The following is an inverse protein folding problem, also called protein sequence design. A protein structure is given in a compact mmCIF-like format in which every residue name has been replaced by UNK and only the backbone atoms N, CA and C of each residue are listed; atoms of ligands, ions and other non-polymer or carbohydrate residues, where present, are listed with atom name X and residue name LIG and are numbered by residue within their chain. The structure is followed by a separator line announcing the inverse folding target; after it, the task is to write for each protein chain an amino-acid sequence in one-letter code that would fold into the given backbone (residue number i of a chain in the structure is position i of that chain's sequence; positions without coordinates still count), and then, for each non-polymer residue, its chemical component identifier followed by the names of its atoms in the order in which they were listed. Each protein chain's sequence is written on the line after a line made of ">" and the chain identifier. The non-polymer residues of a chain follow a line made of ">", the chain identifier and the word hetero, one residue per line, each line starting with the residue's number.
data_IF_382306796809
#
_entry.id   IF_382306796809
#
_cell.length_a   1.000
_cell.length_b   1.000
_cell.length_c   1.000
_cell.angle_alpha   90.00
_cell.angle_beta   90.00
_cell.angle_gamma   90.00
#
_symmetry.space_group_name_H-M   'P 1'
#
loop_
_entity.id
_entity.type
_entity.pdbx_description
1 polymer ?
#
# COMPACT_ATOMS: atom_id res chain seq x y z
N UNK A 1 -8.38 6.53 -29.25
CA UNK A 1 -6.35 6.79 -28.28
C UNK A 1 -6.88 7.88 -27.38
N UNK A 2 -7.18 7.63 -26.41
CA UNK A 2 -7.11 8.18 -25.33
C UNK A 2 -6.50 7.59 -23.88
N UNK A 3 -4.77 7.94 -24.46
CA UNK A 3 -3.75 7.18 -22.69
C UNK A 3 -4.56 8.11 -21.84
N UNK A 4 -4.87 7.27 -20.73
CA UNK A 4 -4.95 7.93 -19.09
C UNK A 4 -3.49 8.08 -18.55
N UNK A 5 -3.20 9.50 -18.95
CA UNK A 5 -2.03 9.78 -17.98
C UNK A 5 -2.32 10.39 -16.77
N UNK A 6 -2.76 9.34 -16.02
CA UNK A 6 -2.84 9.53 -14.33
C UNK A 6 -2.49 8.26 -13.72
N UNK A 7 -1.20 8.12 -14.18
CA UNK A 7 -0.19 7.08 -13.55
C UNK A 7 0.71 7.39 -12.69
N UNK A 8 1.27 8.54 -13.37
CA UNK A 8 2.34 8.99 -12.36
C UNK A 8 1.90 9.47 -10.76
N UNK A 9 1.18 10.17 -10.57
CA UNK A 9 0.43 11.02 -9.29
C UNK A 9 0.14 10.78 -8.34
N UNK A 10 0.15 9.20 -8.47
CA UNK A 10 -0.21 8.82 -6.84
C UNK A 10 0.44 8.30 -6.45
N UNK A 11 2.31 8.19 -6.94
CA UNK A 11 3.03 7.92 -6.13
C UNK A 11 4.12 9.02 -6.04
N UNK A 12 3.14 10.18 -5.85
CA UNK A 12 4.46 11.46 -5.96
C UNK A 12 3.82 12.51 -4.44
N UNK A 13 3.14 11.18 -3.75
CA UNK A 13 2.83 11.83 -2.36
C UNK A 13 3.70 12.00 -0.96
N UNK A 14 5.18 12.24 -1.57
CA UNK A 14 5.96 12.94 -0.99
C UNK A 14 6.45 14.34 -1.34
N UNK A 15 6.42 15.30 -0.23
CA UNK A 15 6.82 16.63 -0.49
C UNK A 15 8.22 16.48 -1.73
N UNK A 16 7.10 17.58 -2.80
CA UNK A 16 7.79 17.31 -4.31
C UNK A 16 9.51 18.83 -4.04
N UNK A 17 9.83 18.84 -3.04
CA UNK A 17 10.45 19.94 -3.16
C UNK A 17 12.16 19.89 -2.81
N UNK A 18 12.63 18.48 -3.52
CA UNK A 18 13.76 18.31 -3.23
C UNK A 18 14.54 17.23 -4.39
N UNK A 19 14.20 17.23 -6.15
CA UNK A 19 14.72 16.56 -6.33
C UNK A 19 15.46 17.63 -7.49
N UNK A 20 16.66 17.69 -7.71
CA UNK A 20 17.83 18.29 -8.50
C UNK A 20 17.68 17.82 -9.98
N UNK A 21 17.72 18.05 -10.75
CA UNK A 21 17.86 17.44 -12.70
C UNK A 21 18.74 16.25 -12.11
N UNK A 22 18.73 15.40 -13.39
CA UNK A 22 18.98 14.00 -13.74
C UNK A 22 18.83 12.57 -12.69
N UNK A 23 16.96 13.02 -12.96
CA UNK A 23 16.49 12.05 -12.84
C UNK A 23 16.87 11.03 -14.48
N UNK A 24 17.15 9.81 -14.73
CA UNK A 24 16.76 9.42 -16.41
C UNK A 24 15.33 9.39 -16.90
N UNK A 25 14.90 10.27 -17.53
CA UNK A 25 13.55 10.02 -18.03
C UNK A 25 12.55 8.99 -18.34
N UNK A 26 13.27 7.61 -18.52
CA UNK A 26 13.17 6.56 -18.40
C UNK A 26 13.73 5.25 -16.93
N UNK A 27 13.84 5.78 -16.16
CA UNK A 27 14.49 5.03 -14.92
C UNK A 27 12.81 4.41 -14.46
N UNK A 28 12.31 3.38 -14.23
CA UNK A 28 12.03 2.79 -13.24
C UNK A 28 11.99 3.04 -12.22
N UNK A 29 10.85 3.52 -11.41
CA UNK A 29 10.72 3.75 -10.21
C UNK A 29 10.27 2.52 -8.66
N UNK A 30 11.42 1.96 -8.35
CA UNK A 30 11.07 1.28 -7.14
C UNK A 30 11.08 1.76 -5.79
N UNK A 31 10.76 0.46 -4.40
CA UNK A 31 11.11 0.81 -3.29
C UNK A 31 11.06 -0.31 -2.46
N UNK A 32 12.16 0.29 -1.70
CA UNK A 32 12.73 -0.86 -0.40
C UNK A 32 11.72 -1.68 -0.12
N UNK A 33 11.70 -3.05 0.29
CA UNK A 33 10.69 -4.14 0.67
C UNK A 33 11.00 -4.48 2.07
N UNK A 34 12.46 -3.79 2.72
CA UNK A 34 12.50 -4.70 4.04
C UNK A 34 12.91 -3.58 4.65
N UNK A 35 13.10 -3.50 6.28
CA UNK A 35 13.42 -2.46 7.03
C UNK A 35 14.98 -1.93 7.07
N UNK A 36 15.84 -2.88 6.41
CA UNK A 36 16.87 -2.69 6.23
C UNK A 36 17.60 -3.17 4.94
N UNK A 37 17.10 -2.90 3.73
CA UNK A 37 17.65 -2.93 2.55
C UNK A 37 18.56 -2.32 2.21
N UNK A 38 19.83 -3.16 1.47
CA UNK A 38 21.22 -3.17 1.70
C UNK A 38 21.31 -2.36 0.41
N UNK A 39 22.50 -1.80 0.32
CA UNK A 39 23.05 -0.88 -1.28
C UNK A 39 24.74 -1.56 -0.71
N UNK A 40 25.37 -2.74 -1.93
CA UNK A 40 26.56 -2.60 -1.67
C UNK A 40 27.58 -1.81 -2.87
N UNK A 41 28.69 -1.71 -2.89
CA UNK A 41 29.68 -1.28 -3.81
C UNK A 41 29.85 -1.94 -4.95
N UNK A 42 30.03 -3.61 -4.38
CA UNK A 42 30.71 -4.83 -5.58
C UNK A 42 29.23 -5.62 -4.74
N UNK A 43 28.99 -6.78 -5.80
CA UNK A 43 28.27 -8.05 -5.79
C UNK A 43 28.47 -8.99 -4.83
N UNK A 44 30.10 -8.96 -4.12
CA UNK A 44 31.08 -10.24 -3.26
C UNK A 44 30.92 -8.97 -2.24
N UNK A 45 31.12 -7.87 -1.78
CA UNK A 45 30.98 -7.36 -0.13
C UNK A 45 29.99 -8.15 0.34
N UNK A 46 30.12 -8.36 1.66
CA UNK A 46 29.60 -8.19 2.79
C UNK A 46 29.34 -7.11 3.85
N UNK A 47 30.33 -6.41 3.11
CA UNK A 47 29.58 -4.72 3.68
C UNK A 47 28.47 -3.98 2.93
N UNK A 48 28.06 -3.34 3.48
CA UNK A 48 27.36 -2.23 2.98
C UNK A 48 27.35 -1.19 2.54
N UNK A 49 26.91 -0.69 1.85
CA UNK A 49 27.41 1.03 1.41
C UNK A 49 26.37 1.65 2.23
N UNK A 50 24.60 1.59 2.15
CA UNK A 50 24.20 2.30 2.12
C UNK A 50 22.97 1.44 2.78
N UNK A 51 22.21 1.89 4.48
CA UNK A 51 20.72 0.95 4.69
C UNK A 51 19.63 1.95 4.29
N UNK A 52 18.68 1.08 3.54
CA UNK A 52 17.40 2.04 3.18
C UNK A 52 16.35 1.88 4.20
N UNK A 53 15.81 2.77 4.44
CA UNK A 53 14.10 2.33 5.46
C UNK A 53 13.88 1.71 4.47
N UNK A 54 12.06 0.84 4.86
CA UNK A 54 11.11 0.61 4.15
C UNK A 54 10.52 1.45 3.14
N UNK A 55 10.23 1.84 2.35
CA UNK A 55 9.55 2.07 1.19
C UNK A 55 10.49 3.25 0.55
N UNK A 56 11.73 3.42 1.39
CA UNK A 56 12.61 4.52 0.49
C UNK A 56 12.69 4.38 -0.78
N UNK A 57 12.48 5.27 -2.13
CA UNK A 57 12.26 5.25 -3.55
C UNK A 57 13.92 4.84 -3.89
N UNK A 58 13.84 3.95 -4.52
CA UNK A 58 14.80 3.44 -5.70
C UNK A 58 15.13 3.65 -7.36
N UNK A 59 15.87 4.22 -7.91
CA UNK A 59 15.80 4.00 -9.56
C UNK A 59 16.50 2.72 -10.23
N UNK A 60 15.87 2.07 -10.73
CA UNK A 60 16.41 1.26 -11.18
C UNK A 60 17.68 1.58 -12.23
N UNK A 61 18.52 1.16 -12.78
CA UNK A 61 19.80 1.54 -14.07
C UNK A 61 20.13 0.57 -14.32
N UNK A 62 20.37 -0.97 -14.01
CA UNK A 62 20.16 -2.09 -14.82
C UNK A 62 20.18 -3.11 -14.00
N UNK A 63 20.35 -4.32 -14.09
CA UNK A 63 20.86 -5.77 -13.64
C UNK A 63 19.76 -7.22 -14.10
N UNK A 64 19.64 -7.77 -13.34
CA UNK A 64 19.04 -9.40 -14.08
C UNK A 64 18.11 -9.42 -12.38
N UNK A 65 18.14 -10.94 -12.66
CA UNK A 65 16.66 -11.88 -11.59
C UNK A 65 17.91 -11.50 -9.94
N UNK A 66 19.32 -11.40 -9.79
CA UNK A 66 18.91 -12.01 -8.29
C UNK A 66 19.86 -10.39 -8.49
N UNK A 67 20.36 -9.62 -9.05
CA UNK A 67 21.16 -8.27 -8.35
C UNK A 67 20.87 -7.24 -9.46
N UNK A 68 20.17 -5.80 -9.00
CA UNK A 68 20.39 -4.41 -9.84
C UNK A 68 21.10 -3.54 -9.31
N UNK A 69 21.56 -2.69 -10.20
CA UNK A 69 22.14 -1.13 -10.00
C UNK A 69 20.60 -0.51 -9.77
N UNK A 70 20.92 0.22 -8.24
CA UNK A 70 20.14 1.24 -7.96
C UNK A 70 20.92 2.33 -7.85
N UNK A 71 20.12 3.67 -7.87
CA UNK A 71 20.15 5.10 -7.72
C UNK A 71 19.07 5.79 -6.46
N UNK A 72 19.20 5.97 -5.39
CA UNK A 72 18.53 6.48 -4.42
C UNK A 72 18.60 8.14 -4.85
N UNK A 73 17.39 9.03 -4.16
CA UNK A 73 16.62 10.14 -4.15
C UNK A 73 17.91 11.59 -3.75
N UNK A 74 19.09 11.03 -3.26
CA UNK A 74 20.40 11.73 -2.65
C UNK A 74 21.35 11.39 -3.54
N UNK A 75 21.46 10.41 -4.56
CA UNK A 75 22.10 10.12 -5.35
C UNK A 75 23.38 9.11 -4.74
N UNK A 76 22.88 8.07 -4.22
CA UNK A 76 23.79 7.08 -3.65
C UNK A 76 23.70 6.10 -4.84
N UNK A 77 24.77 5.07 -5.21
CA UNK A 77 24.38 4.58 -6.46
C UNK A 77 25.13 2.87 -5.92
N UNK A 78 24.86 2.06 -6.06
CA UNK A 78 25.09 0.65 -6.20
C UNK A 78 24.36 -0.65 -6.42
N UNK A 79 24.70 -1.61 -6.04
CA UNK A 79 23.83 -2.92 -6.19
C UNK A 79 23.11 -3.25 -5.40
N UNK A 80 22.05 -3.77 -5.39
CA UNK A 80 20.84 -4.32 -4.19
C UNK A 80 20.26 -5.15 -5.18
N UNK A 81 19.97 -6.23 -3.71
CA UNK A 81 19.17 -8.02 -4.67
C UNK A 81 18.13 -7.64 -5.32
N UNK A 82 17.75 -7.95 -6.33
CA UNK A 82 16.19 -7.83 -6.61
C UNK A 82 15.32 -7.89 -6.08
N UNK A 83 15.29 -8.82 -4.97
CA UNK A 83 14.41 -9.25 -4.08
C UNK A 83 13.95 -8.44 -3.05
N UNK A 84 14.67 -7.35 -2.97
CA UNK A 84 14.76 -6.22 -1.93
C UNK A 84 14.24 -4.79 -2.17
N UNK A 85 13.32 -5.21 -3.41
CA UNK A 85 12.77 -3.96 -3.94
C UNK A 85 11.72 -4.47 -4.62
N UNK A 86 10.43 -3.55 -4.57
CA UNK A 86 9.64 -3.51 -5.50
C UNK A 86 8.95 -2.44 -6.18
N UNK A 87 8.38 -2.50 -6.98
CA UNK A 87 6.88 -1.81 -7.54
C UNK A 87 5.96 -2.14 -7.98
N UNK A 88 5.70 -3.42 -7.14
CA UNK A 88 3.73 -3.85 -7.31
C UNK A 88 2.85 -2.71 -6.05
N UNK A 89 2.05 -2.58 -6.79
CA UNK A 89 1.17 -1.77 -5.72
C UNK A 89 -0.51 -2.03 -6.58
N UNK A 90 -1.19 -2.14 -5.75
CA UNK A 90 -2.81 -2.43 -5.73
C UNK A 90 -3.57 -1.25 -5.92
N UNK A 91 -4.50 -1.32 -7.20
CA UNK A 91 -5.64 -0.11 -7.04
C UNK A 91 -7.08 -1.25 -7.15
N UNK A 92 -7.95 -0.87 -5.77
CA UNK A 92 -9.57 -0.79 -5.72
C UNK A 92 -10.26 -0.17 -6.34
N UNK A 93 -11.01 -0.20 -7.60
CA UNK A 93 -11.96 0.29 -7.81
C UNK A 93 -13.26 0.04 -7.05
N UNK A 94 -14.00 1.19 -6.22
CA UNK A 94 -15.24 0.72 -5.40
C UNK A 94 -16.40 0.30 -6.20
N UNK A 95 -16.61 1.61 -7.31
CA UNK A 95 -17.32 1.56 -8.47
C UNK A 95 -17.26 0.40 -9.56
N UNK A 96 -16.17 -0.04 -9.80
CA UNK A 96 -16.33 -1.22 -10.68
C UNK A 96 -15.76 -2.64 -9.71
N UNK A 97 -16.30 -2.60 -8.47
CA UNK A 97 -15.90 -3.51 -7.31
C UNK A 97 -14.74 -4.71 -8.02
N UNK A 98 -13.46 -3.92 -7.92
CA UNK A 98 -12.79 -4.72 -9.12
C UNK A 98 -11.39 -3.99 -8.33
N UNK A 99 -10.37 -5.23 -7.96
CA UNK A 99 -8.95 -5.25 -8.09
C UNK A 99 -7.75 -5.56 -8.73
N UNK A 100 -7.33 -4.19 -8.61
CA UNK A 100 -6.24 -4.40 -10.10
C UNK A 100 -4.34 -4.28 -9.17
N UNK A 101 -3.37 -5.03 -9.99
CA UNK A 101 -2.37 -5.52 -9.39
C UNK A 101 -1.62 -4.93 -10.63
N UNK A 102 -1.02 -4.11 -9.95
CA UNK A 102 0.05 -3.32 -10.84
C UNK A 102 1.60 -3.78 -10.63
N UNK A 103 2.95 -3.60 -11.56
CA UNK A 103 4.09 -3.49 -11.78
C UNK A 103 4.60 -2.24 -11.95
N UNK A 104 5.20 -1.05 -11.55
CA UNK A 104 5.41 -0.01 -12.01
C UNK A 104 3.91 0.95 -12.88
N UNK A 105 3.68 0.74 -13.79
CA UNK A 105 3.06 1.05 -15.10
C UNK A 105 2.14 0.10 -15.74
N UNK A 106 2.15 -1.31 -15.52
CA UNK A 106 2.35 -2.26 -16.16
C UNK A 106 1.02 -2.72 -15.59
N UNK A 107 -0.84 -3.19 -15.76
CA UNK A 107 -1.14 -4.29 -15.16
C UNK A 107 -1.15 -5.70 -15.14
N UNK A 108 -0.71 -6.08 -13.69
CA UNK A 108 -0.34 -7.69 -14.00
C UNK A 108 -1.50 -8.06 -13.97
N UNK A 109 -2.51 -7.67 -13.10
CA UNK A 109 -3.61 -8.81 -12.50
C UNK A 109 -4.55 -7.83 -12.49
N UNK A 110 -6.04 -8.52 -12.64
CA UNK A 110 -7.40 -7.63 -12.20
C UNK A 110 -8.23 -8.77 -12.00
N UNK A 111 -9.22 -8.65 -10.92
CA UNK A 111 -9.48 -9.95 -10.44
C UNK A 111 -11.47 -8.92 -9.50
N UNK A 112 -12.46 -9.91 -9.55
CA UNK A 112 -13.41 -9.23 -8.67
C UNK A 112 -13.49 -9.02 -7.40
N UNK A 113 -14.06 -8.57 -6.80
CA UNK A 113 -13.77 -7.97 -5.30
C UNK A 113 -15.12 -7.05 -4.53
N UNK A 114 -15.08 -8.17 -3.44
CA UNK A 114 -16.58 -7.71 -2.31
C UNK A 114 -16.50 -6.64 -1.72
N UNK A 115 -16.84 -6.31 -1.33
CA UNK A 115 -16.65 -4.88 -0.43
C UNK A 115 -17.84 -4.68 1.07
N UNK A 116 -17.80 -3.81 1.72
CA UNK A 116 -18.41 -4.11 2.51
C UNK A 116 -20.26 -3.13 1.85
N UNK A 117 -21.01 -3.81 2.56
CA UNK A 117 -22.29 -3.79 2.03
C UNK A 117 -22.26 -2.11 1.37
N UNK A 118 -22.04 -1.11 2.22
CA UNK A 118 -22.10 0.28 1.73
C UNK A 118 -21.10 0.95 1.23
N UNK A 119 -20.23 0.40 0.39
CA UNK A 119 -19.12 0.98 0.00
C UNK A 119 -18.90 2.06 -0.91
N UNK A 120 -20.22 2.47 -0.91
CA UNK A 120 -20.17 3.57 -2.17
C UNK A 120 -19.91 4.94 -1.42
N UNK A 121 -19.98 5.01 -0.06
CA UNK A 121 -19.89 5.90 0.70
C UNK A 121 -18.11 5.95 1.19
N UNK A 122 -17.61 7.50 1.62
CA UNK A 122 -16.44 6.93 2.49
C UNK A 122 -16.50 6.47 3.82
N UNK A 123 -15.20 6.04 4.29
CA UNK A 123 -15.81 5.58 6.21
C UNK A 123 -15.16 6.85 6.41
N UNK A 124 -15.89 7.22 7.36
CA UNK A 124 -15.63 8.21 8.48
C UNK A 124 -15.19 7.86 9.83
N UNK A 125 -16.13 7.10 10.51
CA UNK A 125 -15.87 6.47 11.34
C UNK A 125 -16.19 4.83 11.62
N UNK A 126 -15.53 4.18 12.89
CA UNK A 126 -16.50 2.75 13.35
C UNK A 126 -18.03 3.15 12.99
N UNK A 127 -18.56 2.40 12.28
CA UNK A 127 -19.80 2.08 12.47
C UNK A 127 -20.65 0.93 13.00
N UNK A 128 -21.59 1.38 13.77
CA UNK A 128 -22.45 0.39 14.58
C UNK A 128 -23.74 0.07 13.31
N UNK A 129 -24.63 -0.65 13.93
CA UNK A 129 -25.73 -1.16 12.95
C UNK A 129 -26.65 0.36 13.30
N UNK A 130 -27.45 0.73 12.56
CA UNK A 130 -28.15 1.85 11.73
C UNK A 130 -27.18 3.23 11.79
N UNK A 131 -25.86 3.04 11.91
CA UNK A 131 -24.55 4.26 11.74
C UNK A 131 -25.06 4.48 10.14
N UNK A 132 -24.88 5.61 9.85
CA UNK A 132 -24.62 6.16 8.66
C UNK A 132 -22.68 5.47 8.22
N UNK A 133 -21.97 4.90 8.87
CA UNK A 133 -20.67 4.05 8.87
C UNK A 133 -20.78 2.74 8.46
N UNK A 134 -21.99 2.56 8.75
CA UNK A 134 -22.23 0.91 9.09
C UNK A 134 -21.71 0.32 8.07
N UNK A 135 -20.55 -0.78 7.43
CA UNK A 135 -20.10 -1.34 6.37
C UNK A 135 -19.42 -0.72 5.41
N UNK A 136 -18.92 0.42 5.94
CA UNK A 136 -18.56 1.29 4.70
C UNK A 136 -16.94 0.77 4.67
N UNK A 137 -16.50 0.68 3.11
CA UNK A 137 -14.67 0.88 2.66
C UNK A 137 -14.14 1.65 2.49
N UNK A 138 -13.49 2.48 2.91
CA UNK A 138 -12.81 3.95 3.17
C UNK A 138 -12.08 4.30 1.42
N UNK A 139 -11.88 5.02 1.79
CA UNK A 139 -11.11 5.98 0.23
C UNK A 139 -9.79 6.28 0.88
N UNK A 140 -8.50 5.81 -0.01
CA UNK A 140 -7.79 6.95 0.17
C UNK A 140 -6.51 6.10 -0.30
N UNK A 141 -5.55 6.21 0.11
CA UNK A 141 -3.71 5.53 -0.18
C UNK A 141 -3.46 4.98 1.21
N UNK A 142 -3.41 3.84 1.26
CA UNK A 142 -2.71 3.00 2.10
C UNK A 142 -1.45 2.07 1.87
N UNK A 143 -1.18 1.51 3.05
CA UNK A 143 -0.12 0.55 2.47
C UNK A 143 -0.48 -0.59 3.70
N UNK A 144 0.32 -1.87 3.21
CA UNK A 144 0.14 -3.38 3.90
C UNK A 144 1.45 -2.96 4.75
N UNK A 145 0.76 -2.84 6.06
CA UNK A 145 1.53 -2.89 7.45
C UNK A 145 1.79 -4.90 8.17
N UNK A 146 0.60 -5.40 7.58
CA UNK A 146 1.03 -7.16 8.05
C UNK A 146 0.03 -7.86 6.83
N UNK A 147 1.00 -9.02 6.85
CA UNK A 147 0.80 -10.36 5.85
C UNK A 147 0.16 -11.24 7.36
N UNK A 148 -1.37 -11.94 7.38
CA UNK A 148 -1.89 -12.24 8.28
C UNK A 148 -2.24 -14.18 7.36
N UNK A 149 -1.22 -14.91 7.61
CA UNK A 149 -1.31 -16.10 7.15
C UNK A 149 -2.44 -17.13 7.31
N UNK A 150 -3.09 -16.78 8.75
CA UNK A 150 -3.82 -17.78 9.10
C UNK A 150 -4.92 -16.33 9.71
N UNK A 151 -5.25 -15.96 8.80
CA UNK A 151 -7.13 -14.99 8.91
C UNK A 151 -8.16 -16.30 9.35
N UNK A 152 -9.10 -15.79 9.88
CA UNK A 152 -10.20 -16.34 9.47
C UNK A 152 -11.08 -16.14 7.84
N UNK A 153 -10.35 -15.20 7.32
CA UNK A 153 -10.98 -15.59 5.95
C UNK A 153 -9.68 -15.74 4.85
N UNK A 154 -9.01 -17.24 5.11
CA UNK A 154 -8.11 -18.01 4.52
C UNK A 154 -6.49 -16.82 5.30
N UNK A 155 -6.48 -15.97 4.18
CA UNK A 155 -5.45 -15.23 3.91
C UNK A 155 -5.42 -13.60 4.18
N UNK A 156 -4.93 -12.61 4.90
CA UNK A 156 -5.34 -11.23 4.85
C UNK A 156 -3.94 -10.30 4.78
N UNK A 157 -3.98 -9.15 4.06
CA UNK A 157 -2.77 -8.37 3.97
C UNK A 157 -3.75 -7.36 4.25
N UNK A 158 -3.55 -6.72 5.82
CA UNK A 158 -4.10 -5.40 6.72
C UNK A 158 -3.24 -4.41 6.36
N UNK A 159 -4.26 -3.31 6.19
CA UNK A 159 -4.18 -2.36 5.90
C UNK A 159 -3.77 -1.12 6.83
N UNK A 160 -2.96 -0.20 6.86
CA UNK A 160 -2.94 0.88 7.78
C UNK A 160 -4.05 2.25 7.97
N UNK A 161 -5.23 1.51 7.67
CA UNK A 161 -6.40 2.24 8.27
C UNK A 161 -6.88 1.80 9.77
N UNK A 162 -6.81 3.78 9.88
CA UNK A 162 -6.92 4.99 9.86
C UNK A 162 -5.37 4.96 9.48
N UNK A 163 -4.92 6.15 8.14
CA UNK A 163 -4.21 6.70 8.04
C UNK A 163 -3.85 8.30 8.76
N UNK A 164 -2.95 8.73 8.07
CA UNK A 164 -2.77 10.32 8.61
C UNK A 164 -4.08 11.16 8.26
N UNK A 165 -4.36 10.95 6.46
CA UNK A 165 -5.55 11.85 6.13
C UNK A 165 -6.82 11.62 6.79
N UNK A 166 -7.07 10.70 7.46
CA UNK A 166 -7.86 9.99 8.43
C UNK A 166 -7.60 10.61 9.55
N UNK A 167 -6.75 10.79 10.51
CA UNK A 167 -6.64 11.01 11.77
C UNK A 167 -6.48 12.49 11.89
N UNK A 168 -5.96 13.63 10.43
CA UNK A 168 -6.58 14.81 10.25
C UNK A 168 -7.85 15.41 10.35
N UNK A 169 -8.47 13.99 9.48
CA UNK A 169 -10.12 14.83 9.09
C UNK A 169 -10.95 14.59 10.65
N UNK A 170 -10.55 13.23 11.71
CA UNK A 170 -10.81 13.00 13.09
C UNK A 170 -10.39 13.32 13.93
N UNK A 171 -9.16 14.26 13.76
CA UNK A 171 -9.15 15.39 14.55
C UNK A 171 -10.00 16.65 14.18
N UNK A 172 -10.09 16.95 13.09
CA UNK A 172 -10.81 18.31 12.74
C UNK A 172 -12.18 17.96 13.28
N UNK A 173 -12.76 16.71 12.75
CA UNK A 173 -14.12 16.87 13.42
C UNK A 173 -14.51 16.39 14.70
N UNK A 174 -13.23 16.08 15.46
CA UNK A 174 -13.31 15.54 16.92
C UNK A 174 -14.39 14.29 17.25
N UNK A 175 -13.15 13.57 16.28
CA UNK A 175 -14.00 12.40 16.50
C UNK A 175 -12.73 11.50 17.26
N UNK A 176 -11.20 11.96 17.47
CA UNK A 176 -10.44 11.52 17.87
C UNK A 176 -9.90 12.12 18.82
N UNK A 177 -8.51 11.81 20.23
CA UNK A 177 -7.96 12.43 21.00
C UNK A 177 -6.61 13.58 19.79
N UNK A 178 -6.04 14.82 20.24
CA UNK A 178 -4.74 14.47 19.88
C UNK A 178 -3.42 13.32 20.36
N UNK A 179 -3.78 13.04 21.25
CA UNK A 179 -3.01 11.66 21.52
C UNK A 179 -3.38 10.70 20.28
N UNK A 180 -4.48 10.16 20.14
CA UNK A 180 -4.88 9.20 19.01
C UNK A 180 -4.07 9.55 17.67
N UNK A 181 -4.47 10.94 17.68
CA UNK A 181 -4.10 11.63 15.98
C UNK A 181 -2.85 11.19 16.08
N UNK A 182 -1.91 11.78 17.55
CA UNK A 182 -0.26 11.86 17.28
C UNK A 182 0.23 10.07 16.81
N UNK A 183 -0.50 9.09 17.74
CA UNK A 183 0.33 7.89 18.08
C UNK A 183 -0.33 7.30 16.14
N UNK A 184 -1.59 7.76 15.44
CA UNK A 184 -1.58 7.45 14.16
C UNK A 184 -0.02 7.40 13.05
N UNK A 185 -0.21 9.23 12.99
CA UNK A 185 1.14 9.83 12.75
C UNK A 185 2.28 9.61 12.85
N UNK A 186 2.46 8.85 13.97
CA UNK A 186 3.89 8.34 14.13
C UNK A 186 4.00 7.00 14.24
N UNK A 187 2.91 6.32 13.22
CA UNK A 187 2.82 4.99 12.48
C UNK A 187 2.98 4.74 11.16
N UNK A 188 1.78 5.86 10.94
CA UNK A 188 1.90 6.18 9.36
C UNK A 188 3.55 6.69 8.86
N UNK A 189 4.42 7.06 10.10
CA UNK A 189 5.84 7.92 9.27
C UNK A 189 6.46 6.70 8.93
N UNK A 190 6.41 5.42 9.31
CA UNK A 190 7.59 4.22 9.73
C UNK A 190 6.77 2.71 9.07
N UNK A 191 5.63 3.32 8.68
CA UNK A 191 4.91 2.25 7.72
C UNK A 191 4.93 0.68 8.57
N UNK A 192 4.20 1.22 9.69
CA UNK A 192 3.61 0.45 10.74
C UNK A 192 2.17 0.15 11.22
N UNK A 193 2.12 -0.80 11.67
CA UNK A 193 0.26 -0.98 12.36
C UNK A 193 0.02 0.28 13.28
N UNK A 194 -1.05 1.07 12.94
CA UNK A 194 -2.16 2.38 13.95
C UNK A 194 -1.94 1.74 14.97
N UNK A 195 -2.96 2.46 15.71
CA UNK A 195 -3.77 1.85 17.10
C UNK A 195 -5.25 1.38 15.77
N UNK A 196 -5.40 0.12 16.33
CA UNK A 196 -6.34 -0.57 15.30
C UNK A 196 -7.97 -0.42 15.84
N UNK A 197 -7.70 0.63 17.53
CA UNK A 197 -9.41 0.50 18.26
C UNK A 197 -9.43 2.12 18.46
N UNK A 198 -9.21 2.60 17.88
CA UNK A 198 -10.07 4.23 17.25
C UNK A 198 -11.16 4.60 17.41
N UNK A 199 -11.77 5.80 17.71
CA UNK A 199 -13.43 5.82 17.02
C UNK A 199 -13.33 5.85 15.43
N UNK A 200 -12.37 5.98 15.20
CA UNK A 200 -12.01 5.98 13.30
C UNK A 200 -12.45 4.62 12.99
N UNK A 201 -12.04 3.14 13.62
CA UNK A 201 -12.08 2.30 13.11
C UNK A 201 -10.52 1.67 13.19
N UNK A 202 -10.28 0.44 12.27
CA UNK A 202 -9.14 0.02 12.21
C UNK A 202 -9.08 -1.38 11.71
N UNK A 203 -8.23 -1.96 11.07
CA UNK A 203 -8.81 -3.33 10.52
C UNK A 203 -9.26 -3.64 9.77
N UNK A 204 -8.84 -2.51 8.06
CA UNK A 204 -9.42 -2.70 7.10
C UNK A 204 -8.25 -3.57 6.49
N UNK A 205 -8.38 -4.64 5.96
CA UNK A 205 -8.20 -5.74 5.11
C UNK A 205 -8.41 -6.06 3.72
N UNK A 206 -7.24 -6.38 3.06
CA UNK A 206 -7.89 -7.58 1.61
C UNK A 206 -7.78 -8.85 1.90
N UNK A 207 -8.69 -9.65 2.04
CA UNK A 207 -8.72 -11.16 2.99
C UNK A 207 -9.41 -11.69 1.37
N UNK A 208 -9.26 -13.17 1.47
CA UNK A 208 -9.50 -14.84 1.39
C UNK A 208 -11.17 -14.69 1.37
N UNK A 209 -11.54 -15.66 0.85
CA UNK A 209 -13.44 -15.83 1.16
C UNK A 209 -14.55 -14.99 -0.28
N UNK A 210 -13.46 -14.15 -1.02
CA UNK A 210 -14.23 -13.22 -1.94
C UNK A 210 -15.26 -14.02 -2.50
N UNK A 211 -16.71 -14.07 -2.78
CA UNK A 211 -17.86 -14.79 -3.68
C UNK A 211 -17.67 -14.46 -5.42
N UNK A 212 -16.42 -13.51 -5.62
CA UNK A 212 -16.58 -13.13 -7.15
C UNK A 212 -17.75 -12.24 -7.48
N UNK A 213 -17.64 -11.43 -6.37
CA UNK A 213 -18.81 -9.85 -6.45
C UNK A 213 -20.17 -10.88 -6.64
N UNK A 214 -20.73 -12.24 -6.05
CA UNK A 214 -22.03 -12.33 -6.07
C UNK A 214 -22.50 -11.77 -4.60
N UNK A 215 -21.98 -11.20 -3.45
CA UNK A 215 -21.97 -10.43 -2.33
C UNK A 215 -21.36 -9.67 -1.73
N UNK A 216 -22.06 -8.43 -1.39
CA UNK A 216 -21.33 -7.23 -0.83
C UNK A 216 -21.40 -7.73 0.75
N UNK A 217 -20.35 -8.34 1.32
CA UNK A 217 -20.58 -8.86 2.94
C UNK A 217 -19.46 -8.37 3.59
N UNK A 218 -18.62 -7.72 3.33
CA UNK A 218 -17.62 -7.79 4.81
C UNK A 218 -17.96 -6.02 5.28
N UNK A 219 -17.47 -5.57 6.84
CA UNK A 219 -17.80 -4.84 7.38
C UNK A 219 -17.10 -3.70 7.02
N UNK A 220 -16.04 -3.75 6.02
CA UNK A 220 -15.51 -2.65 4.92
C UNK A 220 -14.09 -2.66 4.95
N UNK A 221 -13.96 -4.56 4.69
CA UNK A 221 -13.07 -4.78 3.85
C UNK A 221 -13.07 -5.23 2.68
N UNK A 222 -12.22 -5.72 1.54
CA UNK A 222 -11.84 -5.76 0.19
C UNK A 222 -11.95 -7.17 0.42
N UNK A 223 -12.82 -8.86 0.13
CA UNK A 223 -12.84 -10.32 -0.38
C UNK A 223 -11.98 -10.38 -1.95
N UNK A 224 -11.31 -11.12 -1.70
CA UNK A 224 -11.21 -11.57 -2.65
C UNK A 224 -11.11 -13.44 -3.08
N UNK A 225 -11.21 -14.16 -4.28
CA UNK A 225 -10.86 -15.62 -4.10
C UNK A 225 -10.09 -16.25 -3.23
N UNK A 226 -9.77 -17.00 -2.56
CA UNK A 226 -8.82 -17.56 -1.94
C UNK A 226 -7.90 -18.52 -2.96
N UNK A 227 -7.96 -18.56 -3.91
CA UNK A 227 -7.08 -19.26 -5.01
C UNK A 227 -6.00 -17.65 -5.37
N UNK A 228 -6.82 -16.33 -5.55
CA UNK A 228 -6.12 -15.28 -6.01
C UNK A 228 -5.22 -14.96 -4.93
N UNK A 229 -6.03 -14.82 -4.10
CA UNK A 229 -4.98 -14.25 -2.62
C UNK A 229 -3.44 -14.53 -2.15
N UNK A 230 -3.66 -16.35 -2.30
CA UNK A 230 -2.71 -17.03 -2.35
C UNK A 230 -1.61 -16.49 -3.61
N UNK A 231 -1.90 -16.44 -4.98
CA UNK A 231 -1.15 -15.99 -5.61
C UNK A 231 -0.14 -14.82 -5.73
N UNK A 232 -1.08 -13.70 -4.96
CA UNK A 232 -0.75 -12.38 -4.36
C UNK A 232 0.00 -12.42 -3.43
N UNK A 233 0.21 -13.45 -2.53
CA UNK A 233 1.06 -13.32 -1.53
C UNK A 233 2.86 -13.20 -1.45
N UNK A 234 3.19 -13.90 -2.70
CA UNK A 234 4.62 -13.46 -3.38
C UNK A 234 4.99 -12.07 -3.23
N UNK A 235 4.06 -11.92 -4.35
CA UNK A 235 4.37 -10.26 -4.97
C UNK A 235 3.80 -9.37 -4.01
N UNK A 236 3.13 -9.36 -2.98
CA UNK A 236 2.68 -8.46 -1.84
C UNK A 236 3.78 -8.62 -0.69
N UNK A 237 4.19 -7.28 -0.36
CA UNK A 237 5.19 -7.21 0.43
C UNK A 237 4.21 -6.37 1.72
N UNK A 238 4.78 -5.93 3.34
CA UNK A 238 4.51 -4.68 4.04
C UNK A 238 5.43 -3.80 3.14
N UNK A 239 4.24 -2.77 3.56
CA UNK A 239 4.67 -1.37 2.95
C UNK A 239 4.33 -1.52 0.97
N UNK A 240 3.60 -2.40 0.21
CA UNK A 240 3.46 -2.28 -0.54
C UNK A 240 1.94 -0.93 -0.66
N UNK A 241 1.42 -0.40 -1.71
CA UNK A 241 0.98 0.86 -1.30
C UNK A 241 -0.50 0.00 -2.43
N UNK A 242 -1.43 0.66 -1.21
CA UNK A 242 -2.96 0.19 -1.86
C UNK A 242 -3.83 1.54 -1.76
N UNK A 243 -4.16 1.62 -2.81
CA UNK A 243 -5.56 2.95 -3.76
C UNK A 243 -6.91 2.08 -3.32
N UNK A 244 -7.61 2.85 -2.46
CA UNK A 244 -9.10 2.39 -2.82
C UNK A 244 -9.41 3.97 -3.34
N UNK A 245 -10.22 3.78 -4.54
CA UNK A 245 -11.25 4.56 -5.02
C UNK A 245 -12.87 4.34 -4.85
N UNK A 246 -13.33 5.27 -5.12
CA UNK A 246 -14.56 5.16 -5.41
C UNK A 246 -15.43 4.65 -6.49
#
# INVERSE_FOLDING_TARGET
>A
MHRVVLIPLILAALPLQVWGQDAPDDSELFYAVRSEAMIYQLSDTTRPYVALKLREPVFRVEGDSAWMTVRTGDGARGLMRTSDVSNVWIRISKKSQTLYVYRGGELVQRMPADLGYNFFADKIKRGAPDEPDHWRTPNGVFHVVMKNANSQYHRAFVLNYPNREDAERGLRDSLITTQQYRDILAADRVFRMPPMNTPLGGWIEIHGDGTGRRANWTQGCVAIENHIIDRLWELVHVGTPVVIEP
#
